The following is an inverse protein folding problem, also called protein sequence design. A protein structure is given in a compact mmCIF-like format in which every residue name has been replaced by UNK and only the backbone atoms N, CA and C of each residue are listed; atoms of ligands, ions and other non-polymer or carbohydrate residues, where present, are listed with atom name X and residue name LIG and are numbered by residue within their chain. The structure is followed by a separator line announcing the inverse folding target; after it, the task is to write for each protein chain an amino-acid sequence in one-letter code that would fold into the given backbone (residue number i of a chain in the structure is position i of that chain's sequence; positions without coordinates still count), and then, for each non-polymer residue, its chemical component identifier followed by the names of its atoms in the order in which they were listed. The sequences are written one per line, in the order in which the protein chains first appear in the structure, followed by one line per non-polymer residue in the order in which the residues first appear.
data_IF_427226834081
#
_entry.id   IF_427226834081
#
_cell.length_a   1.000
_cell.length_b   1.000
_cell.length_c   1.000
_cell.angle_alpha   90.00
_cell.angle_beta   90.00
_cell.angle_gamma   90.00
#
_symmetry.space_group_name_H-M   'P 1'
#
loop_
_entity.id
_entity.type
_entity.pdbx_description
1 polymer ?
#
# COMPACT_ATOMS: atom_id res chain seq x y z
N UNK A 1 -4.13 22.26 -17.81
CA UNK A 1 -2.16 23.01 -17.65
C UNK A 1 -1.31 21.67 -17.45
N UNK A 2 -1.26 21.20 -16.40
CA UNK A 2 -0.63 20.26 -16.21
C UNK A 2 -0.35 18.68 -16.92
N UNK A 3 -2.15 18.74 -17.50
CA UNK A 3 -2.10 17.28 -18.80
C UNK A 3 -1.59 18.07 -19.93
N UNK A 4 -1.78 19.06 -20.60
CA UNK A 4 -1.40 19.91 -21.39
C UNK A 4 0.60 19.80 -21.51
N UNK A 5 1.30 20.09 -20.63
CA UNK A 5 2.71 19.97 -20.49
C UNK A 5 2.72 18.96 -20.61
N UNK A 6 2.07 17.76 -19.85
CA UNK A 6 2.79 16.45 -19.80
C UNK A 6 2.52 15.76 -21.76
N UNK A 7 1.42 16.21 -22.34
CA UNK A 7 0.89 15.72 -23.66
C UNK A 7 1.87 16.42 -24.78
N UNK A 8 2.26 18.26 -24.68
CA UNK A 8 2.67 18.65 -25.65
C UNK A 8 4.53 19.01 -25.23
N UNK A 9 4.97 18.90 -24.61
CA UNK A 9 6.17 19.36 -23.94
C UNK A 9 7.10 17.74 -23.73
N UNK A 10 6.84 16.44 -24.11
CA UNK A 10 7.75 15.84 -24.30
C UNK A 10 7.66 14.62 -23.03
N UNK A 11 7.10 15.15 -22.19
CA UNK A 11 7.04 14.10 -20.71
C UNK A 11 6.47 13.21 -20.70
N UNK A 12 5.33 12.31 -22.06
CA UNK A 12 4.60 11.88 -21.79
C UNK A 12 5.03 10.19 -21.61
N UNK A 13 6.37 9.77 -22.06
CA UNK A 13 7.03 8.64 -22.07
C UNK A 13 7.59 8.12 -21.03
N UNK A 14 8.28 9.14 -20.83
CA UNK A 14 9.57 9.32 -19.29
C UNK A 14 9.20 10.20 -18.61
N UNK A 15 8.27 11.01 -18.45
CA UNK A 15 8.33 12.37 -17.52
C UNK A 15 9.29 13.53 -17.74
N UNK A 16 9.51 13.91 -16.50
CA UNK A 16 10.42 15.23 -16.54
C UNK A 16 11.87 14.68 -15.61
N UNK A 17 11.42 14.02 -14.75
CA UNK A 17 12.25 13.52 -13.57
C UNK A 17 11.96 13.92 -12.15
N UNK A 18 12.21 13.70 -10.96
CA UNK A 18 12.47 14.11 -10.06
C UNK A 18 11.94 16.01 -9.73
N UNK A 19 10.77 15.78 -9.36
CA UNK A 19 10.38 17.40 -8.98
C UNK A 19 9.84 18.17 -10.03
N UNK A 20 10.25 17.55 -12.12
CA UNK A 20 9.78 18.78 -12.51
C UNK A 20 8.14 19.13 -12.92
N UNK A 21 7.19 18.50 -12.19
CA UNK A 21 5.87 18.88 -11.90
C UNK A 21 6.08 20.35 -11.00
N UNK A 22 6.47 19.78 -9.82
CA UNK A 22 6.79 21.99 -9.07
C UNK A 22 7.85 22.45 -9.47
N UNK A 23 8.90 22.31 -10.43
CA UNK A 23 9.67 23.07 -11.35
C UNK A 23 8.66 24.01 -12.32
N UNK A 24 8.21 23.00 -13.19
CA UNK A 24 7.52 23.57 -14.21
C UNK A 24 5.54 24.27 -13.60
N UNK A 25 5.75 24.06 -12.46
CA UNK A 25 4.06 24.45 -11.63
C UNK A 25 4.23 25.77 -11.01
N UNK A 26 5.68 26.29 -10.62
CA UNK A 26 6.70 27.38 -10.15
C UNK A 26 6.92 28.38 -10.57
N UNK A 27 7.47 28.18 -11.93
CA UNK A 27 7.52 29.04 -13.03
C UNK A 27 5.93 29.54 -13.54
N UNK A 28 5.17 29.07 -13.86
CA UNK A 28 4.13 29.72 -14.15
C UNK A 28 2.78 29.47 -12.94
N UNK A 29 3.45 29.93 -11.77
CA UNK A 29 2.46 29.68 -10.57
C UNK A 29 2.18 31.44 -10.73
N UNK A 30 2.57 32.81 -11.34
CA UNK A 30 1.50 33.82 -11.28
C UNK A 30 0.44 33.64 -12.67
N UNK A 31 0.61 33.08 -13.52
CA UNK A 31 -0.60 32.13 -14.43
C UNK A 31 -1.42 31.73 -13.59
N UNK A 32 -1.64 30.48 -12.80
CA UNK A 32 -1.84 29.77 -12.36
C UNK A 32 -2.51 30.18 -10.86
N UNK A 33 -2.24 31.34 -10.22
CA UNK A 33 -2.67 31.80 -9.47
C UNK A 33 -3.92 32.74 -9.83
N UNK A 34 -3.28 33.18 -11.03
CA UNK A 34 -5.01 34.41 -11.62
C UNK A 34 -6.22 33.77 -12.12
N UNK A 35 -5.79 31.94 -12.18
CA UNK A 35 -6.89 31.13 -12.17
C UNK A 35 -7.43 30.73 -10.87
N UNK A 36 -6.76 30.72 -9.65
CA UNK A 36 -7.47 30.56 -8.43
C UNK A 36 -6.58 29.05 -8.02
N UNK A 37 -5.73 28.76 -8.55
CA UNK A 37 -4.81 27.57 -8.49
C UNK A 37 -3.17 28.12 -7.56
N UNK A 38 -2.90 26.94 -6.76
CA UNK A 38 -2.25 27.12 -5.66
C UNK A 38 -0.68 26.61 -5.84
N UNK A 39 -0.44 26.04 -7.39
CA UNK A 39 0.71 26.32 -8.21
C UNK A 39 1.41 24.57 -7.68
N UNK A 40 0.39 23.82 -7.35
CA UNK A 40 0.76 22.35 -6.74
C UNK A 40 0.22 21.62 -8.02
N UNK A 41 0.83 20.29 -8.24
CA UNK A 41 -0.40 19.12 -8.92
C UNK A 41 -0.85 18.16 -7.97
N UNK A 42 -2.53 18.58 -8.04
CA UNK A 42 -3.51 18.35 -6.51
C UNK A 42 -4.12 16.82 -7.02
N UNK A 43 -3.27 15.82 -7.66
CA UNK A 43 -3.85 14.27 -8.36
C UNK A 43 -2.31 13.78 -8.14
N UNK A 44 -2.13 12.43 -7.24
CA UNK A 44 -0.99 11.49 -7.49
C UNK A 44 -0.75 10.95 -8.79
N UNK A 45 -1.75 10.78 -9.45
CA UNK A 45 -1.22 9.87 -11.44
C UNK A 45 -1.05 11.09 -11.92
N UNK A 46 -1.64 12.37 -11.90
CA UNK A 46 -0.71 13.74 -12.84
C UNK A 46 0.49 13.44 -12.25
N UNK A 47 0.45 13.99 -10.97
CA UNK A 47 2.24 13.97 -10.47
C UNK A 47 3.10 13.23 -10.49
N UNK A 48 2.77 11.85 -10.80
CA UNK A 48 3.48 10.37 -11.19
C UNK A 48 3.74 10.36 -12.73
N UNK A 49 2.72 11.18 -13.52
CA UNK A 49 3.06 11.20 -15.05
C UNK A 49 4.21 12.26 -15.26
N UNK A 50 3.93 13.16 -14.41
CA UNK A 50 4.60 14.46 -14.35
C UNK A 50 6.23 14.29 -14.78
N UNK A 51 6.62 13.64 -13.59
CA UNK A 51 7.82 13.01 -13.27
C UNK A 51 8.12 11.63 -14.15
N UNK A 52 7.83 10.83 -13.90
CA UNK A 52 8.72 9.65 -14.26
C UNK A 52 7.77 8.78 -15.71
N UNK A 53 6.39 9.60 -15.85
CA UNK A 53 6.09 9.46 -17.10
C UNK A 53 4.86 8.48 -17.70
N UNK A 54 4.47 7.69 -18.59
CA UNK A 54 3.32 6.74 -18.56
C UNK A 54 4.18 5.07 -18.44
N UNK A 55 5.03 4.95 -18.22
CA UNK A 55 6.20 4.29 -17.86
C UNK A 55 6.51 3.46 -16.70
N UNK A 56 6.77 4.92 -15.69
CA UNK A 56 6.74 5.40 -14.27
C UNK A 56 5.48 4.61 -13.77
N UNK A 57 4.47 5.30 -13.88
CA UNK A 57 3.17 4.66 -13.58
C UNK A 57 2.56 3.13 -14.05
N UNK A 58 3.36 2.68 -15.19
CA UNK A 58 2.88 1.18 -15.20
C UNK A 58 3.87 0.50 -14.15
N UNK A 59 5.15 0.38 -13.76
CA UNK A 59 6.16 -0.34 -13.09
C UNK A 59 5.32 -0.03 -11.87
N UNK A 60 5.03 1.43 -11.47
CA UNK A 60 4.55 1.54 -9.61
C UNK A 60 3.48 0.66 -10.02
N UNK A 61 2.06 1.23 -10.81
CA UNK A 61 0.70 -0.01 -10.69
C UNK A 61 1.12 -0.97 -10.52
N UNK A 62 1.85 -1.64 -11.47
CA UNK A 62 1.96 -3.24 -11.40
C UNK A 62 2.75 -3.52 -10.10
N UNK A 63 3.55 -3.16 -10.05
CA UNK A 63 4.51 -3.76 -8.26
C UNK A 63 3.29 -3.28 -7.80
N UNK A 64 2.44 -2.26 -6.70
CA UNK A 64 1.53 -1.81 -6.54
C UNK A 64 0.41 -3.01 -6.48
N UNK A 65 -0.16 -3.43 -7.27
CA UNK A 65 -1.03 -4.35 -7.39
C UNK A 65 -0.58 -5.53 -7.05
N UNK A 66 0.61 -6.26 -7.30
CA UNK A 66 1.12 -7.64 -7.36
C UNK A 66 1.70 -7.68 -5.45
N UNK A 67 1.95 -6.49 -5.11
CA UNK A 67 1.98 -6.48 -3.56
C UNK A 67 0.68 -6.42 -3.16
N UNK A 68 -0.28 -6.37 -3.20
CA UNK A 68 -1.74 -6.31 -2.81
C UNK A 68 -2.41 -7.96 -3.09
N UNK A 69 -1.94 -8.51 -4.69
CA UNK A 69 -2.04 -9.95 -4.45
C UNK A 69 -1.51 -10.99 -3.56
N UNK A 70 0.08 -10.39 -3.51
CA UNK A 70 0.25 -11.00 -2.16
C UNK A 70 -0.38 -11.04 -1.01
N UNK A 71 -0.66 -9.71 -0.35
CA UNK A 71 -1.33 -9.45 1.16
C UNK A 71 -2.82 -9.71 0.83
N UNK A 72 -3.22 -10.12 -0.35
CA UNK A 72 -4.81 -10.76 -0.22
C UNK A 72 -5.27 -12.40 -0.04
N UNK A 73 -3.56 -12.79 -0.36
CA UNK A 73 -3.37 -14.16 0.26
C UNK A 73 -3.61 -14.67 1.47
N UNK A 74 -3.50 -13.91 2.36
CA UNK A 74 -3.18 -13.59 3.51
C UNK A 74 -4.52 -12.93 4.42
N UNK A 75 -4.73 -11.62 3.91
CA UNK A 75 -5.98 -10.77 4.48
C UNK A 75 -6.66 -10.58 3.60
N UNK A 76 -7.99 -11.28 2.95
CA UNK A 76 -8.55 -10.91 2.15
C UNK A 76 -9.37 -9.35 2.52
N UNK A 77 -9.24 -8.54 3.23
CA UNK A 77 -9.44 -7.19 3.79
C UNK A 77 -8.44 -6.42 2.73
N UNK A 78 -7.18 -6.88 2.33
CA UNK A 78 -6.51 -5.96 1.38
C UNK A 78 -6.72 -5.65 0.04
N UNK A 79 -7.91 -6.18 -0.38
CA UNK A 79 -8.36 -5.38 -1.91
C UNK A 79 -8.99 -4.42 -1.73
N UNK A 80 -10.01 -4.46 -0.44
CA UNK A 80 -10.72 -3.05 0.09
C UNK A 80 -10.05 -1.95 0.05
N UNK A 81 -8.76 -2.36 0.77
CA UNK A 81 -7.73 -1.16 1.46
C UNK A 81 -7.16 -0.63 -0.34
N UNK A 82 -7.27 -1.76 -1.05
CA UNK A 82 -6.35 -1.03 -2.49
C UNK A 82 -6.99 -0.31 -3.26
N UNK A 83 -8.44 -0.71 -2.85
CA UNK A 83 -9.54 0.10 -4.01
C UNK A 83 -9.42 1.65 -3.24
N UNK A 84 -9.59 1.80 -1.78
CA UNK A 84 -10.04 2.83 -1.10
C UNK A 84 -8.52 3.26 -1.12
N UNK A 85 -7.25 2.88 -1.43
CA UNK A 85 -5.99 3.79 -1.50
C UNK A 85 -5.56 4.53 -3.00
N UNK A 86 -6.24 3.54 -4.10
CA UNK A 86 -6.49 4.23 -5.39
C UNK A 86 -7.25 5.42 -6.03
N UNK A 87 -8.90 5.34 -4.79
CA UNK A 87 -9.62 6.29 -5.18
C UNK A 87 -9.10 7.65 -4.37
N UNK A 88 -8.74 7.12 -3.23
CA UNK A 88 -8.02 8.29 -2.27
C UNK A 88 -6.92 9.21 -3.26
N UNK A 89 -6.14 8.38 -3.93
CA UNK A 89 -5.24 9.20 -4.37
C UNK A 89 -5.80 10.09 -6.00
N UNK A 90 -6.78 10.29 -6.37
CA UNK A 90 -7.49 10.63 -7.16
C UNK A 90 -7.37 12.27 -6.70
N UNK A 91 -7.71 12.39 -5.23
CA UNK A 91 -7.89 13.75 -5.25
C UNK A 91 -7.06 14.58 -4.58
N UNK A 92 -5.95 13.97 -3.82
CA UNK A 92 -4.69 14.23 -3.20
C UNK A 92 -3.12 13.77 -3.43
N UNK A 93 -2.32 14.32 -3.83
CA UNK A 93 -1.14 13.78 -4.17
C UNK A 93 -0.36 13.49 -3.11
N UNK A 94 -0.91 12.48 -2.49
CA UNK A 94 0.08 12.37 -0.92
C UNK A 94 1.07 11.04 -1.26
N UNK A 95 0.64 10.04 -2.36
CA UNK A 95 1.45 9.28 -2.37
C UNK A 95 3.04 9.49 -3.52
N UNK A 96 3.08 10.73 -3.90
CA UNK A 96 4.19 11.33 -4.18
C UNK A 96 4.38 12.43 -3.20
N UNK A 97 3.54 13.03 -2.29
CA UNK A 97 4.49 14.12 -1.45
C UNK A 97 5.11 13.45 -0.08
N UNK A 98 6.33 14.35 -0.10
CA UNK A 98 7.20 14.33 0.68
C UNK A 98 7.39 14.59 2.22
N UNK A 99 5.73 15.22 2.63
CA UNK A 99 5.62 15.06 3.53
C UNK A 99 4.51 15.19 4.22
N UNK A 100 3.35 13.86 3.31
CA UNK A 100 2.62 13.19 3.87
C UNK A 100 2.93 11.87 4.62
N UNK A 101 2.07 11.45 6.22
CA UNK A 101 2.30 10.64 6.55
C UNK A 101 1.50 9.55 6.16
N UNK A 102 0.59 9.48 5.08
CA UNK A 102 -0.37 8.45 4.86
C UNK A 102 0.54 7.52 4.19
N UNK A 103 1.67 7.98 3.58
CA UNK A 103 2.98 7.31 2.56
C UNK A 103 3.32 6.16 3.27
N UNK A 104 3.91 6.44 4.61
CA UNK A 104 4.48 5.86 5.18
C UNK A 104 3.51 4.78 6.59
N UNK A 105 1.96 5.41 6.77
CA UNK A 105 1.44 4.75 7.43
C UNK A 105 0.65 3.25 6.07
N UNK A 106 0.54 3.75 4.63
CA UNK A 106 0.63 2.37 4.09
C UNK A 106 1.51 1.60 3.88
N UNK A 107 2.68 1.85 3.78
CA UNK A 107 4.22 1.14 3.96
C UNK A 107 3.71 -0.40 5.09
N UNK A 108 3.37 0.52 6.47
CA UNK A 108 3.14 -0.11 7.58
C UNK A 108 2.13 -0.77 7.71
N UNK A 109 0.49 -1.07 7.32
CA UNK A 109 -0.32 -1.40 6.90
C UNK A 109 -0.27 -2.47 6.01
N UNK A 110 0.62 -2.20 4.64
CA UNK A 110 0.83 -3.27 3.72
C UNK A 110 2.22 -4.19 4.36
N UNK A 111 2.83 -3.79 5.15
CA UNK A 111 3.93 -4.99 5.47
C UNK A 111 3.26 -5.70 6.81
N UNK A 112 2.44 -5.77 7.73
CA UNK A 112 1.82 -6.13 8.49
C UNK A 112 0.34 -6.90 8.01
N UNK A 113 0.27 -6.68 6.77
CA UNK A 113 -0.71 -7.51 5.83
C UNK A 113 -0.08 -8.74 5.29
N UNK A 114 1.06 -8.24 4.91
CA UNK A 114 2.24 -9.20 3.61
C UNK A 114 2.99 -10.17 4.31
N UNK A 115 3.35 -9.64 5.60
CA UNK A 115 4.73 -10.78 6.52
C UNK A 115 3.73 -12.06 6.83
N UNK A 116 4.66 -12.69 6.95
CA UNK A 116 3.98 -14.12 7.41
C UNK A 116 4.56 -14.19 8.86
N UNK A 117 5.68 -13.64 9.05
CA UNK A 117 6.17 -13.24 10.79
C UNK A 117 5.44 -12.97 11.78
N UNK A 118 4.83 -11.74 11.11
CA UNK A 118 3.89 -10.96 11.96
C UNK A 118 2.11 -11.34 12.52
N UNK A 119 2.29 -12.22 11.01
CA UNK A 119 0.34 -12.96 10.75
C UNK A 119 0.50 -14.03 11.74
N UNK A 120 1.61 -15.02 11.41
CA UNK A 120 2.06 -16.32 12.31
C UNK A 120 1.87 -16.11 13.84
N UNK A 121 2.69 -15.12 14.37
CA UNK A 121 2.34 -14.85 15.83
C UNK A 121 0.79 -14.82 16.23
N UNK A 122 -0.17 -14.51 15.21
CA UNK A 122 -1.38 -14.75 15.98
C UNK A 122 -2.12 -16.30 16.32
N UNK A 123 -1.22 -17.14 15.48
CA UNK A 123 -1.78 -18.87 15.54
C UNK A 123 -0.56 -19.44 16.24
N UNK A 124 0.10 -19.08 16.79
CA UNK A 124 1.45 -19.48 17.68
C UNK A 124 0.63 -20.28 19.42
N UNK A 125 0.08 -18.86 19.52
CA UNK A 125 -0.69 -19.22 20.92
C UNK A 125 -1.53 -20.56 20.90
N UNK A 126 -2.05 -20.51 19.78
CA UNK A 126 -3.60 -21.93 19.76
C UNK A 126 -2.75 -23.31 19.49
N UNK A 127 -1.38 -22.95 19.04
CA UNK A 127 -1.13 -24.55 18.79
C UNK A 127 -0.29 -25.41 19.94
N UNK A 128 0.21 -24.42 20.90
CA UNK A 128 0.83 -24.31 21.87
C UNK A 128 -0.07 -25.05 23.34
N UNK A 129 -1.05 -24.02 23.50
CA UNK A 129 -2.36 -24.74 23.97
C UNK A 129 -3.78 -25.67 23.95
N UNK A 130 -3.09 -26.20 22.53
CA UNK A 130 -3.58 -27.87 22.14
C UNK A 130 -2.89 -28.71 22.43
N UNK A 131 -1.62 -28.87 22.04
CA UNK A 131 -0.50 -29.57 22.32
C UNK A 131 -0.24 -29.75 24.07
N UNK A 132 -0.49 -28.97 24.81
CA UNK A 132 -0.31 -28.68 26.05
C UNK A 132 -1.66 -29.95 26.59
N UNK A 133 -3.01 -29.45 26.24
CA UNK A 133 -4.08 -29.65 26.41
C UNK A 133 -3.78 -31.60 26.09
N UNK A 134 -3.89 -31.82 24.67
CA UNK A 134 -3.46 -33.39 24.32
C UNK A 134 -2.28 -34.09 25.13
N UNK A 135 -1.41 -33.19 25.41
CA UNK A 135 -0.11 -33.95 26.50
C UNK A 135 -0.88 -34.28 27.87
N UNK A 136 -1.61 -33.17 28.44
CA UNK A 136 -2.78 -33.02 29.48
C UNK A 136 -3.46 -34.53 29.90
N UNK A 137 -4.26 -34.42 28.48
CA UNK A 137 -5.40 -35.77 28.39
C UNK A 137 -4.72 -37.04 28.10
N UNK A 138 -3.24 -37.48 27.43
CA UNK A 138 -3.07 -38.85 27.27
C UNK A 138 -2.26 -38.98 28.70
N UNK A 139 -2.23 -38.45 29.88
CA UNK A 139 -1.48 -38.75 30.82
C UNK A 139 -3.10 -39.01 32.17
N UNK A 140 -4.28 -39.14 31.27
CA UNK A 140 -5.29 -39.57 32.82
C UNK A 140 -5.50 -41.09 32.28
N UNK A 141 -4.54 -41.73 32.63
CA UNK A 141 -4.87 -43.47 32.10
C UNK A 141 -6.09 -43.88 33.02
N UNK A 142 -7.50 -44.41 32.35
CA UNK A 142 -8.48 -44.87 33.34
C UNK A 142 -7.79 -45.77 34.60
N UNK A 143 -8.61 -45.68 35.70
CA UNK A 143 -8.13 -46.55 36.76
C UNK A 143 -8.36 -48.13 36.61
N UNK A 144 -7.78 -48.51 36.99
CA UNK A 144 -7.63 -50.33 36.49
C UNK A 144 -8.64 -50.96 37.03
N UNK A 145 -9.34 -51.21 35.97
CA UNK A 145 -10.63 -52.28 36.39
C UNK A 145 -10.00 -54.02 36.95
N UNK A 146 -10.31 -53.31 38.73
CA UNK A 146 -9.57 -54.74 39.29
C UNK A 146 -10.55 -55.91 38.87
N UNK A 147 -10.08 -56.87 38.44
CA UNK A 147 -10.76 -58.36 38.18
C UNK A 147 -10.92 -58.87 39.96
N UNK A 148 -12.27 -59.05 40.34
CA UNK A 148 -12.26 -60.16 41.58
C UNK A 148 -12.78 -61.25 40.83
N UNK A 149 -12.32 -61.91 41.12
CA UNK A 149 -12.32 -63.55 41.48
C UNK A 149 -13.58 -63.93 42.80
#
# INVERSE_FOLDING_TARGET
FAWERITNDGFFLFGGGFGNDEYIMRQHYPYLRSMGHHGGVHNSYLTMWFNTGIIGILLFFRSFILMFIKANKQAPIAFALMFSVIFSVLYESWLTGSLNPFTIMLLIVMTMMSEEEIIGHQHAPEEEEKEHEDQAGVHRLPPAMGVRT
#
